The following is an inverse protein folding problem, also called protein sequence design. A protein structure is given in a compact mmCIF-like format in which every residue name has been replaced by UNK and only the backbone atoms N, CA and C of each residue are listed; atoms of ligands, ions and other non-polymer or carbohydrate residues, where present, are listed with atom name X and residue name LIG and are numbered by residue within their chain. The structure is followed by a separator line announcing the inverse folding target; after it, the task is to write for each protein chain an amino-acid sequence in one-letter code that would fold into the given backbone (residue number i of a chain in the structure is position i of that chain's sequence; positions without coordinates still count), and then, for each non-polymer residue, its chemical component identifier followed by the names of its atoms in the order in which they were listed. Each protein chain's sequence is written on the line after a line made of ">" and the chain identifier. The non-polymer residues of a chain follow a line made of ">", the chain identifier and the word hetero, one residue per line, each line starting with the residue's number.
data_IF_854128737909
#
_entry.id   IF_854128737909
#
_cell.length_a   1.000
_cell.length_b   1.000
_cell.length_c   1.000
_cell.angle_alpha   90.00
_cell.angle_beta   90.00
_cell.angle_gamma   90.00
#
_symmetry.space_group_name_H-M   'P 1'
#
loop_
_entity.id
_entity.type
_entity.pdbx_description
1 polymer ?
#
# COMPACT_ATOMS: atom_id res chain seq x y z
N UNK A 1 -14.65 -30.63 -2.18
CA UNK A 1 -14.40 -29.63 -1.38
C UNK A 1 -13.05 -28.71 -1.43
N UNK A 2 -12.21 -29.08 -2.64
CA UNK A 2 -10.86 -28.01 -2.98
C UNK A 2 -11.32 -26.97 -3.97
N UNK A 3 -12.26 -27.32 -4.58
CA UNK A 3 -13.07 -26.10 -5.65
C UNK A 3 -13.50 -24.59 -5.23
N UNK A 4 -14.42 -24.92 -3.86
CA UNK A 4 -14.58 -23.65 -3.23
C UNK A 4 -13.77 -22.81 -2.34
N UNK A 5 -12.90 -23.49 -2.47
CA UNK A 5 -10.95 -23.11 -1.70
C UNK A 5 -10.82 -22.11 -2.18
N UNK A 6 -10.72 -22.86 -3.80
CA UNK A 6 -9.82 -21.82 -4.52
C UNK A 6 -10.28 -20.88 -5.03
N UNK A 7 -11.55 -20.84 -5.44
CA UNK A 7 -12.47 -19.73 -5.82
C UNK A 7 -12.96 -18.48 -4.62
N UNK A 8 -12.60 -18.84 -3.54
CA UNK A 8 -12.76 -18.23 -2.15
C UNK A 8 -11.56 -17.65 -2.40
N UNK A 9 -10.13 -18.00 -2.67
CA UNK A 9 -8.75 -17.45 -2.78
C UNK A 9 -8.55 -16.28 -3.84
N UNK A 10 -9.16 -17.05 -5.25
CA UNK A 10 -9.27 -15.54 -6.57
C UNK A 10 -10.15 -14.18 -5.65
N UNK A 11 -11.24 -14.71 -4.89
CA UNK A 11 -12.06 -13.61 -4.89
C UNK A 11 -11.48 -12.32 -3.15
N UNK A 12 -10.82 -13.59 -2.32
CA UNK A 12 -10.36 -12.30 -1.46
C UNK A 12 -9.38 -11.52 -1.52
N UNK A 13 -8.04 -11.72 -2.88
CA UNK A 13 -7.88 -10.76 -3.81
C UNK A 13 -8.12 -9.32 -4.29
N UNK A 14 -9.89 -9.10 -4.31
CA UNK A 14 -10.73 -8.35 -4.53
C UNK A 14 -10.96 -7.95 -3.55
N UNK A 15 -11.42 -8.31 -2.75
CA UNK A 15 -11.80 -8.05 -1.24
C UNK A 15 -10.37 -7.16 0.08
N UNK A 16 -9.23 -7.77 -0.38
CA UNK A 16 -8.08 -7.21 0.00
C UNK A 16 -7.87 -6.00 -0.22
N UNK A 17 -7.77 -5.86 -1.75
CA UNK A 17 -7.73 -4.64 -2.48
C UNK A 17 -8.97 -3.50 -2.30
N UNK A 18 -10.03 -3.95 -1.97
CA UNK A 18 -11.23 -3.00 -0.99
C UNK A 18 -11.09 -2.43 -0.21
N UNK A 19 -10.21 -3.28 0.91
CA UNK A 19 -9.89 -2.84 2.41
C UNK A 19 -8.74 -1.87 2.22
N UNK A 20 -7.96 -2.44 1.17
CA UNK A 20 -6.75 -1.50 1.24
C UNK A 20 -7.07 0.27 0.47
N UNK A 21 -7.94 0.27 -0.43
CA UNK A 21 -8.62 1.49 -0.75
C UNK A 21 -8.65 2.33 0.64
N UNK A 22 -9.85 1.46 0.76
CA UNK A 22 -10.89 1.91 2.23
C UNK A 22 -9.99 2.41 3.10
N UNK A 23 -9.40 2.08 3.74
CA UNK A 23 -8.26 2.06 4.66
C UNK A 23 -6.75 3.10 4.50
N UNK A 24 -5.98 2.17 3.90
CA UNK A 24 -4.62 2.74 3.38
C UNK A 24 -4.79 3.90 2.86
N UNK A 25 -5.31 3.75 1.75
CA UNK A 25 -6.02 5.50 0.98
C UNK A 25 -6.85 5.89 1.03
N UNK A 26 -7.49 5.60 2.08
CA UNK A 26 -8.80 6.91 2.83
C UNK A 26 -9.52 7.04 2.13
N UNK A 27 -10.08 5.93 1.03
CA UNK A 27 -11.23 6.57 -0.59
C UNK A 27 -12.66 7.00 0.18
N UNK A 28 -12.88 6.31 1.91
CA UNK A 28 -14.35 7.02 2.08
C UNK A 28 -14.36 8.39 2.60
N UNK A 29 -13.19 9.22 2.65
CA UNK A 29 -13.01 10.33 2.66
C UNK A 29 -12.78 11.38 2.39
N UNK A 30 -14.00 11.98 1.10
CA UNK A 30 -13.92 12.62 0.73
C UNK A 30 -14.05 14.33 0.62
N UNK A 31 -12.84 15.19 0.19
CA UNK A 31 -13.15 16.68 0.54
C UNK A 31 -14.09 16.95 0.08
N UNK A 32 -14.23 16.76 -1.64
CA UNK A 32 -15.53 17.33 -2.23
C UNK A 32 -16.49 16.81 -2.38
N UNK A 33 -17.89 17.28 -2.04
CA UNK A 33 -19.35 17.00 -2.20
C UNK A 33 -20.06 17.34 -3.33
N UNK A 34 -19.53 17.67 -4.64
CA UNK A 34 -20.19 17.33 -5.90
C UNK A 34 -19.67 16.07 -6.59
N UNK A 35 -20.26 15.74 -7.03
CA UNK A 35 -20.12 14.23 -8.59
C UNK A 35 -19.12 14.72 -8.94
N UNK A 36 -18.17 14.90 -9.25
CA UNK A 36 -17.02 15.39 -10.15
C UNK A 36 -15.63 15.72 -9.30
N UNK A 37 -16.25 16.20 -7.94
CA UNK A 37 -14.90 15.98 -7.46
C UNK A 37 -14.61 14.71 -6.49
N UNK A 38 -15.79 14.06 -5.78
CA UNK A 38 -15.62 12.60 -5.80
C UNK A 38 -15.17 11.80 -6.70
N UNK A 39 -15.56 11.83 -8.25
CA UNK A 39 -14.73 11.39 -9.44
C UNK A 39 -13.05 11.68 -9.94
N UNK A 40 -13.13 12.47 -9.38
CA UNK A 40 -11.50 12.95 -9.53
C UNK A 40 -10.38 12.48 -8.15
N UNK A 41 -11.35 13.02 -6.91
CA UNK A 41 -10.72 12.18 -5.89
C UNK A 41 -10.21 10.58 -6.13
N UNK A 42 -11.71 9.73 -6.42
CA UNK A 42 -11.40 8.73 -6.59
C UNK A 42 -10.50 7.86 -7.53
N UNK A 43 -10.58 8.86 -8.75
CA UNK A 43 -9.23 8.80 -9.95
C UNK A 43 -8.03 8.49 -8.98
N UNK A 44 -7.93 9.63 -8.24
CA UNK A 44 -6.13 9.85 -7.94
C UNK A 44 -5.98 9.44 -6.76
N UNK A 45 -7.12 8.90 -5.53
CA UNK A 45 -6.64 7.57 -4.93
C UNK A 45 -6.90 6.16 -5.54
N UNK A 46 -7.05 5.69 -6.90
CA UNK A 46 -6.87 4.77 -7.87
C UNK A 46 -5.25 4.93 -8.26
N UNK A 47 -4.97 6.28 -8.94
CA UNK A 47 -3.64 6.35 -9.62
C UNK A 47 -2.25 6.32 -8.61
N UNK A 48 -2.83 7.16 -7.11
CA UNK A 48 -1.89 6.69 -5.46
C UNK A 48 -1.79 5.49 -5.57
N UNK A 49 -2.60 4.47 -5.62
CA UNK A 49 -2.37 3.32 -5.48
C UNK A 49 -2.03 1.99 -6.56
N UNK A 50 -2.07 2.12 -8.03
CA UNK A 50 -1.71 1.62 -8.94
C UNK A 50 0.33 1.79 -9.17
N UNK A 51 0.55 3.71 -8.71
CA UNK A 51 1.92 3.45 -9.09
C UNK A 51 2.38 3.57 -7.64
N UNK A 52 2.33 3.25 -6.51
CA UNK A 52 2.27 2.56 -5.56
C UNK A 52 2.39 1.10 -5.41
N UNK A 53 2.11 0.21 -6.36
CA UNK A 53 2.19 -1.31 -6.47
C UNK A 53 3.23 -1.21 -7.91
N UNK A 54 3.09 -0.31 -8.85
CA UNK A 54 4.58 -0.08 -9.75
C UNK A 54 6.18 0.09 -9.28
N UNK A 55 6.13 0.95 -8.12
CA UNK A 55 7.42 0.93 -7.54
C UNK A 55 7.33 -0.04 -6.55
N UNK A 56 6.29 -0.60 -5.89
CA UNK A 56 6.75 -1.91 -5.26
C UNK A 56 7.41 -3.07 -6.04
N UNK A 57 7.05 -3.92 -7.21
CA UNK A 57 7.10 -4.19 -7.76
C UNK A 57 8.50 -4.31 -8.40
N UNK A 58 8.66 -2.67 -9.02
CA UNK A 58 10.18 -2.51 -9.24
C UNK A 58 11.08 -2.66 -8.57
N UNK A 59 10.85 -2.23 -7.23
CA UNK A 59 11.71 -2.53 -5.93
C UNK A 59 12.03 -4.10 -5.48
N UNK A 60 11.19 -4.37 -5.94
CA UNK A 60 10.85 -5.79 -5.17
C UNK A 60 11.71 -6.90 -6.01
N UNK A 61 11.41 -6.91 -7.21
CA UNK A 61 12.21 -7.08 -8.50
C UNK A 61 14.04 -6.87 -7.98
N UNK A 62 14.42 -5.84 -7.79
CA UNK A 62 15.76 -5.36 -7.57
C UNK A 62 16.94 -6.44 -6.57
N UNK A 63 15.62 -6.91 -5.50
CA UNK A 63 16.29 -7.58 -4.32
C UNK A 63 15.58 -8.22 -4.16
N UNK A 64 15.00 -9.54 -5.13
CA UNK A 64 14.21 -10.44 -4.88
C UNK A 64 15.08 -11.46 -4.44
N UNK A 65 16.44 -11.64 -4.50
CA UNK A 65 17.11 -12.88 -3.85
C UNK A 65 18.01 -12.44 -2.48
N UNK A 66 17.41 -11.10 -2.01
CA UNK A 66 17.64 -10.36 -0.75
C UNK A 66 16.18 -10.99 0.29
N UNK A 67 14.90 -10.68 -0.40
CA UNK A 67 13.58 -10.97 -0.22
C UNK A 67 13.49 -12.45 0.06
N UNK A 68 14.28 -13.31 -0.59
CA UNK A 68 14.11 -14.93 -0.70
C UNK A 68 15.13 -15.23 0.47
N UNK A 69 15.60 -14.76 1.01
CA UNK A 69 17.20 -15.36 1.50
C UNK A 69 16.66 -14.99 2.92
N UNK A 70 17.24 -16.56 3.01
CA UNK A 70 17.20 -17.15 4.46
C UNK A 70 15.82 -18.08 5.27
N UNK A 71 15.23 -17.69 6.30
CA UNK A 71 14.41 -18.61 6.69
C UNK A 71 12.92 -18.26 6.68
N UNK A 72 12.69 -17.14 5.99
CA UNK A 72 11.21 -16.42 5.89
C UNK A 72 11.21 -15.96 4.37
N UNK A 73 10.06 -15.64 3.58
CA UNK A 73 10.14 -15.27 2.45
C UNK A 73 9.48 -13.83 2.98
N UNK A 74 10.11 -12.61 2.18
CA UNK A 74 9.59 -10.90 2.82
C UNK A 74 9.25 -10.65 1.42
N UNK A 75 8.37 -9.18 1.77
CA UNK A 75 7.52 -8.46 1.18
C UNK A 75 7.88 -6.72 1.56
N UNK A 76 7.75 -6.09 0.63
CA UNK A 76 7.88 -4.55 0.98
C UNK A 76 6.44 -4.50 1.69
N UNK A 77 6.74 -3.40 2.50
CA UNK A 77 5.54 -3.20 3.40
C UNK A 77 4.70 -1.86 2.14
N UNK A 78 3.96 -2.64 1.88
CA UNK A 78 2.77 -1.87 0.80
C UNK A 78 2.13 -1.04 1.56
N UNK A 79 1.61 -0.43 2.90
CA UNK A 79 0.97 0.91 3.72
C UNK A 79 2.19 1.62 3.88
N UNK A 80 3.32 1.41 4.02
CA UNK A 80 4.52 2.74 3.99
C UNK A 80 4.77 2.98 2.94
N UNK A 81 4.67 2.06 1.31
CA UNK A 81 4.91 2.59 -0.37
C UNK A 81 4.06 3.32 -0.58
N UNK A 82 2.74 3.21 -0.39
CA UNK A 82 1.55 3.76 -0.17
C UNK A 82 1.83 5.27 0.39
N UNK A 83 2.16 5.84 1.47
CA UNK A 83 2.24 6.65 2.69
C UNK A 83 3.45 7.68 1.67
N UNK A 84 4.38 6.97 0.96
CA UNK A 84 5.38 7.56 0.28
C UNK A 84 5.39 8.01 -0.69
N UNK A 85 4.58 7.30 -1.53
CA UNK A 85 3.64 7.84 -2.82
C UNK A 85 3.07 8.96 -2.99
N UNK A 86 1.99 8.84 -1.49
CA UNK A 86 1.18 10.29 -1.73
C UNK A 86 2.43 11.45 -1.22
N UNK A 87 3.40 11.33 -0.48
CA UNK A 87 4.12 12.25 -0.26
C UNK A 87 4.77 12.57 -1.73
N UNK A 88 5.37 11.86 -2.01
CA UNK A 88 6.26 12.17 -3.47
C UNK A 88 5.03 12.68 -4.62
N UNK A 89 4.12 12.44 -4.84
CA UNK A 89 3.27 12.96 -5.67
C UNK A 89 3.05 15.01 -5.63
N UNK A 90 2.98 14.95 -4.35
CA UNK A 90 2.97 16.69 -3.46
C UNK A 90 4.27 17.16 -4.25
N UNK A 91 5.10 16.50 -3.86
CA UNK A 91 6.94 17.10 -4.38
C UNK A 91 6.64 17.51 -6.05
N UNK A 92 5.87 16.48 -6.85
CA UNK A 92 5.86 16.91 -8.60
C UNK A 92 5.48 17.84 -8.90
N UNK A 93 4.52 18.40 -7.85
CA UNK A 93 4.35 20.54 -7.94
C UNK A 93 5.77 20.95 -8.61
N UNK A 94 7.02 20.73 -7.74
CA UNK A 94 8.03 21.30 -8.02
C UNK A 94 8.83 20.05 -8.73
N UNK A 95 9.62 20.53 -10.19
CA UNK A 95 9.95 19.41 -11.05
C UNK A 95 11.14 19.38 -11.06
N UNK A 96 11.91 20.23 -10.11
CA UNK A 96 13.90 20.88 -10.28
C UNK A 96 14.35 18.79 -9.83
N UNK A 97 13.54 18.38 -8.75
CA UNK A 97 14.16 17.40 -7.97
C UNK A 97 13.73 15.20 -8.09
N UNK A 98 12.38 15.31 -9.10
CA UNK A 98 11.75 14.65 -8.64
C UNK A 98 12.28 13.36 -8.75
N UNK A 99 13.55 13.15 -10.13
CA UNK A 99 14.41 11.93 -9.94
C UNK A 99 14.47 11.22 -8.34
N UNK A 100 15.79 12.39 -8.08
CA UNK A 100 16.44 12.24 -6.80
C UNK A 100 15.31 11.82 -5.81
N UNK A 101 14.37 12.55 -5.83
CA UNK A 101 13.26 12.17 -4.13
C UNK A 101 12.54 10.91 -4.64
N UNK A 102 12.22 10.46 -6.16
CA UNK A 102 12.27 8.94 -6.69
C UNK A 102 13.05 7.83 -6.35
N UNK A 103 14.03 8.28 -6.13
CA UNK A 103 15.39 7.30 -5.85
C UNK A 103 15.54 6.90 -4.41
N UNK A 104 15.69 7.98 -3.59
CA UNK A 104 15.32 8.02 -2.55
C UNK A 104 13.82 7.35 -1.59
N UNK A 105 12.78 7.49 -2.28
CA UNK A 105 11.60 6.72 -1.73
C UNK A 105 12.00 4.77 -2.09
N UNK A 106 12.36 4.53 -3.37
CA UNK A 106 12.94 3.40 -3.46
C UNK A 106 13.77 2.60 -2.70
N UNK A 107 14.94 3.49 -2.57
CA UNK A 107 15.98 3.09 -1.45
C UNK A 107 14.98 2.85 0.20
N UNK A 108 14.13 3.87 0.15
CA UNK A 108 13.82 3.62 1.69
C UNK A 108 13.00 2.16 1.74
N UNK A 109 11.94 2.60 0.24
CA UNK A 109 11.12 1.29 0.29
C UNK A 109 11.89 0.25 0.92
N UNK A 110 13.03 -0.22 0.20
CA UNK A 110 13.86 -1.67 0.65
C UNK A 110 13.72 -2.08 1.86
N UNK A 111 14.15 -0.85 2.86
CA UNK A 111 14.11 -1.09 3.94
C UNK A 111 13.35 -1.45 4.96
N UNK A 112 11.73 -1.16 4.53
CA UNK A 112 10.81 -1.57 5.23
C UNK A 112 10.15 -2.82 4.69
N UNK A 113 10.46 -3.51 5.40
CA UNK A 113 9.86 -5.05 4.84
C UNK A 113 8.95 -6.10 5.89
N UNK A 114 7.93 -7.02 5.41
CA UNK A 114 7.35 -7.49 5.88
C UNK A 114 7.48 -8.75 6.04
N UNK A 115 7.01 -9.89 6.67
CA UNK A 115 7.36 -11.47 6.58
C UNK A 115 5.76 -11.57 5.87
N UNK A 116 5.78 -12.33 5.02
CA UNK A 116 5.20 -13.31 4.27
C UNK A 116 4.70 -14.56 4.98
N UNK A 117 4.08 -14.83 5.60
CA UNK A 117 3.33 -15.93 6.32
C UNK A 117 1.89 -16.70 5.49
N UNK A 118 2.90 -17.99 5.23
CA UNK A 118 2.01 -18.87 4.01
C UNK A 118 1.26 -19.63 4.95
N UNK A 119 0.05 -20.37 5.10
CA UNK A 119 -0.85 -20.49 5.69
C UNK A 119 -1.15 -20.62 7.29
N UNK A 120 -1.54 -19.20 7.32
CA UNK A 120 -1.75 -18.92 8.65
C UNK A 120 -3.43 -19.25 9.04
N UNK A 121 -3.28 -19.88 10.18
CA UNK A 121 -4.23 -20.56 10.58
C UNK A 121 -5.49 -19.77 11.63
N UNK A 122 -4.47 -19.20 12.09
CA UNK A 122 -4.94 -18.24 13.42
C UNK A 122 -6.05 -17.34 13.12
N UNK A 123 -6.76 -16.40 13.85
CA UNK A 123 -7.17 -15.20 13.76
C UNK A 123 -6.36 -14.67 14.50
N UNK A 124 -5.99 -13.54 13.80
CA UNK A 124 -5.40 -12.24 14.67
C UNK A 124 -5.91 -11.70 15.92
N UNK A 125 -4.88 -12.05 16.78
CA UNK A 125 -5.61 -10.92 18.03
C UNK A 125 -5.63 -9.61 17.75
N UNK A 126 -6.62 -9.14 17.94
CA UNK A 126 -6.65 -7.76 17.64
C UNK A 126 -5.80 -7.19 19.47
N UNK A 127 -5.15 -6.60 19.12
CA UNK A 127 -4.76 -5.65 20.72
C UNK A 127 -5.66 -4.78 20.62
N UNK A 128 -5.99 -4.94 21.83
CA UNK A 128 -6.96 -3.82 22.64
C UNK A 128 -6.87 -1.96 22.20
N UNK A 129 -5.89 -1.90 20.97
CA UNK A 129 -6.15 -0.73 20.56
C UNK A 129 -7.43 -0.51 19.80
N UNK A 130 -8.68 -0.14 20.60
CA UNK A 130 -9.36 0.29 20.08
C UNK A 130 -8.76 1.53 19.48
N UNK A 131 -9.70 2.36 18.26
CA UNK A 131 -9.24 3.75 17.65
C UNK A 131 -8.01 4.04 17.18
N UNK A 132 -7.05 3.74 17.46
CA UNK A 132 -5.94 3.76 16.44
C UNK A 132 -5.71 2.80 15.27
N UNK A 133 -6.10 3.07 13.90
CA UNK A 133 -5.48 2.72 12.83
C UNK A 133 -4.40 3.33 12.83
N UNK A 134 -3.27 2.84 12.78
CA UNK A 134 -1.60 3.34 13.00
C UNK A 134 -1.32 4.31 11.46
N UNK A 135 -2.00 4.88 11.46
CA UNK A 135 -2.04 6.33 10.21
C UNK A 135 -2.45 7.37 10.65
N UNK A 136 -2.12 7.73 11.52
CA UNK A 136 -1.79 9.34 11.86
C UNK A 136 -0.53 9.86 11.26
N UNK A 137 -0.70 9.70 9.84
CA UNK A 137 0.20 10.81 9.39
C UNK A 137 -0.44 12.17 9.00
N UNK A 138 -0.24 12.70 10.96
CA UNK A 138 -0.55 13.71 10.87
C UNK A 138 -0.07 14.99 9.69
N UNK A 139 -0.34 15.20 8.45
CA UNK A 139 -0.22 16.32 7.54
C UNK A 139 -1.14 17.70 8.33
N UNK A 140 -0.27 18.22 9.32
CA UNK A 140 -0.16 19.67 9.80
C UNK A 140 -0.24 19.80 8.17
N UNK A 141 -1.64 20.60 8.09
CA UNK A 141 -1.59 21.80 6.70
C UNK A 141 -1.54 22.83 7.84
#
# INVERSE_FOLDING_TARGET
>A
MHYHQYLYHKRWSIETKYGELKTRVRLENFSGKNPQAIRQELYAALFISNLSALIKSFAENEIREELNRGRHRYQLNRSYIIGAVSRYIRCLINIRCYKDKLQQLIQRAKNVRSIIRLDRHFKRKVSHHGITNGFFIRVNL
#
